data_IF_663179083084
#
_entry.id   IF_663179083084
#
_cell.length_a   1.000
_cell.length_b   1.000
_cell.length_c   1.000
_cell.angle_alpha   90.00
_cell.angle_beta   90.00
_cell.angle_gamma   90.00
#
_symmetry.space_group_name_H-M   'P 1'
#
loop_
_entity.id
_entity.type
_entity.pdbx_description
1 polymer ?
#
# COMPACT_ATOMS: atom_id res chain seq x y z
N UNK A 1 -2.21 9.19 1.44
CA UNK A 1 -2.93 8.36 0.77
C UNK A 1 -2.53 8.39 -0.57
N UNK A 2 -2.62 7.62 -1.58
CA UNK A 2 -2.19 7.17 -2.68
C UNK A 2 -3.00 6.44 -4.01
N UNK A 3 -3.47 7.67 -4.99
CA UNK A 3 -4.08 7.56 -6.33
C UNK A 3 -3.86 6.47 -7.13
N UNK A 4 -4.54 5.55 -7.17
CA UNK A 4 -4.62 4.43 -8.02
C UNK A 4 -5.53 4.34 -9.73
N UNK A 5 -4.63 5.01 -10.49
CA UNK A 5 -5.54 4.76 -12.09
C UNK A 5 -5.18 3.17 -13.07
N UNK A 6 -6.51 2.54 -12.29
CA UNK A 6 -6.70 0.82 -12.72
C UNK A 6 -7.11 0.94 -14.38
N UNK A 7 -6.50 -0.43 -14.64
CA UNK A 7 -6.64 -0.56 -16.21
C UNK A 7 -5.80 -0.31 -16.84
N UNK A 8 -4.63 0.06 -17.05
CA UNK A 8 -3.36 0.62 -17.80
C UNK A 8 -3.54 -0.20 -19.19
N UNK A 9 -3.67 -1.33 -19.13
CA UNK A 9 -3.67 -2.06 -20.35
C UNK A 9 -4.75 -1.67 -21.28
N UNK A 10 -5.86 -1.48 -21.01
CA UNK A 10 -7.34 -0.88 -22.06
C UNK A 10 -7.00 0.93 -22.41
N UNK A 11 -5.85 0.88 -21.94
CA UNK A 11 -5.05 2.28 -22.14
C UNK A 11 -4.20 2.25 -23.49
N UNK A 12 -3.17 1.37 -22.77
CA UNK A 12 -2.12 1.15 -23.75
C UNK A 12 -2.56 0.37 -24.91
N UNK A 13 -3.83 -0.60 -25.31
CA UNK A 13 -4.71 -1.33 -26.14
C UNK A 13 -5.42 -0.31 -27.31
N UNK A 14 -6.19 0.50 -26.39
CA UNK A 14 -6.93 1.45 -27.02
C UNK A 14 -6.99 2.64 -26.79
N UNK A 15 -6.08 3.23 -26.87
CA UNK A 15 -5.74 5.08 -26.60
C UNK A 15 -6.77 5.80 -25.92
N UNK A 16 -8.04 5.64 -27.19
CA UNK A 16 -9.28 6.57 -27.39
C UNK A 16 -10.05 6.25 -26.10
N UNK A 17 -10.04 5.33 -25.42
CA UNK A 17 -10.92 4.72 -24.12
C UNK A 17 -10.33 5.61 -22.91
N UNK A 18 -8.94 6.06 -23.31
CA UNK A 18 -8.75 7.09 -21.69
C UNK A 18 -9.30 8.26 -21.88
N UNK A 19 -10.48 8.42 -20.88
CA UNK A 19 -11.08 9.50 -19.96
C UNK A 19 -9.89 10.49 -19.70
N UNK A 20 -9.08 9.71 -18.33
CA UNK A 20 -8.74 10.88 -17.32
C UNK A 20 -7.32 11.17 -17.82
N UNK A 21 -6.70 11.75 -18.48
CA UNK A 21 -5.49 12.37 -18.62
C UNK A 21 -4.29 11.54 -17.18
N UNK A 22 -2.84 11.17 -17.34
CA UNK A 22 -1.69 10.87 -16.63
C UNK A 22 -1.65 11.98 -15.59
N UNK A 23 -0.87 13.42 -16.29
CA UNK A 23 -0.95 14.39 -16.03
C UNK A 23 -1.86 15.39 -15.05
N UNK A 24 -3.02 15.17 -15.64
CA UNK A 24 -4.85 15.30 -14.11
C UNK A 24 -4.48 14.45 -13.22
N UNK A 25 -4.39 13.44 -13.47
CA UNK A 25 -4.32 12.49 -11.89
C UNK A 25 -3.22 12.79 -10.91
N UNK A 26 -1.84 13.01 -12.25
CA UNK A 26 -0.74 13.68 -10.76
C UNK A 26 -1.11 14.53 -10.31
N UNK A 27 -1.50 16.09 -10.99
CA UNK A 27 -1.88 17.37 -10.23
C UNK A 27 -3.03 17.01 -8.98
N UNK A 28 -4.14 16.54 -9.71
CA UNK A 28 -4.92 16.48 -8.41
C UNK A 28 -4.35 15.54 -6.82
N UNK A 29 -3.29 14.21 -6.85
CA UNK A 29 -2.74 14.36 -6.24
C UNK A 29 -2.11 14.77 -5.86
N UNK A 30 -1.09 15.84 -6.02
CA UNK A 30 -0.49 16.91 -5.62
C UNK A 30 -1.42 18.03 -4.46
N UNK A 31 -2.29 18.34 -5.46
CA UNK A 31 -3.22 19.57 -4.93
C UNK A 31 -3.83 18.85 -3.62
N UNK A 32 -4.21 17.68 -3.44
CA UNK A 32 -5.25 16.58 -2.23
C UNK A 32 -4.03 16.43 -1.54
N UNK A 33 -2.44 17.02 -1.43
CA UNK A 33 -1.37 16.02 -0.30
C UNK A 33 -1.84 14.57 -0.49
N UNK A 34 -1.70 13.91 -1.31
CA UNK A 34 -1.40 12.56 -1.55
C UNK A 34 -0.30 12.34 -2.23
N UNK A 35 0.28 11.11 -1.85
CA UNK A 35 1.78 10.69 -1.87
C UNK A 35 1.82 10.82 -3.16
N UNK A 36 1.20 9.75 -4.26
CA UNK A 36 1.34 9.95 -5.63
C UNK A 36 0.69 9.47 -6.67
N UNK A 37 0.56 9.57 -7.64
CA UNK A 37 -0.14 8.80 -8.98
C UNK A 37 0.30 8.25 -9.22
N UNK A 38 -0.36 6.66 -9.56
CA UNK A 38 0.48 5.36 -10.19
C UNK A 38 -0.84 4.93 -10.99
N UNK A 39 -0.86 4.68 -12.14
CA UNK A 39 -1.28 3.79 -12.97
C UNK A 39 -0.68 2.31 -13.28
N UNK A 40 -1.68 1.45 -12.78
CA UNK A 40 -1.79 -0.02 -12.95
C UNK A 40 -2.43 -0.81 -13.36
N UNK A 41 -2.63 -2.12 -13.87
CA UNK A 41 -3.17 -3.00 -14.60
C UNK A 41 -2.77 -3.94 -13.86
N UNK A 42 -3.84 -4.87 -13.34
CA UNK A 42 -4.18 -6.53 -12.82
C UNK A 42 -4.05 -7.21 -13.63
N UNK A 43 -4.76 -6.79 -14.68
CA UNK A 43 -4.62 -8.36 -15.87
C UNK A 43 -2.94 -8.21 -16.04
N UNK A 44 -2.33 -7.21 -16.61
CA UNK A 44 -0.80 -7.31 -16.71
C UNK A 44 -0.03 -7.27 -15.55
N UNK A 45 -0.03 -7.49 -14.54
CA UNK A 45 0.31 -7.73 -13.43
C UNK A 45 1.80 -6.16 -13.24
N UNK A 46 1.32 -4.87 -13.68
CA UNK A 46 1.86 -3.86 -13.91
C UNK A 46 2.14 -2.94 -12.47
N UNK A 47 2.82 -2.83 -11.86
CA UNK A 47 2.70 -1.49 -10.64
C UNK A 47 2.45 -2.08 -9.61
N UNK A 48 1.72 -3.41 -9.87
CA UNK A 48 0.84 -3.37 -8.58
C UNK A 48 2.16 -3.90 -7.30
N UNK A 49 3.27 -4.58 -7.02
CA UNK A 49 3.87 -4.42 -5.73
C UNK A 49 4.57 -2.95 -5.87
N UNK A 50 4.64 -2.28 -6.87
CA UNK A 50 5.36 -1.01 -6.67
C UNK A 50 4.58 -0.04 -5.64
N UNK A 51 3.28 -0.23 -6.08
CA UNK A 51 2.26 0.34 -5.25
C UNK A 51 2.15 0.08 -4.06
N UNK A 52 2.07 -1.23 -3.30
CA UNK A 52 2.05 -1.18 -2.51
C UNK A 52 3.01 -1.45 -1.50
N UNK A 53 4.52 -1.47 -1.90
CA UNK A 53 5.92 -1.12 -1.43
C UNK A 53 5.88 0.26 -1.49
N UNK A 54 5.58 1.40 -2.32
CA UNK A 54 5.62 2.65 -2.13
C UNK A 54 4.38 3.02 -0.77
N UNK A 55 3.34 2.59 -0.46
CA UNK A 55 2.48 2.85 0.43
C UNK A 55 3.17 2.57 1.81
N UNK A 56 3.90 1.39 2.03
CA UNK A 56 4.53 0.46 3.38
C UNK A 56 5.45 1.50 3.34
N UNK A 57 6.43 1.87 2.42
CA UNK A 57 7.59 2.63 2.86
C UNK A 57 6.80 4.27 3.60
N UNK A 58 5.96 4.90 2.88
CA UNK A 58 5.17 5.77 3.32
C UNK A 58 4.44 5.82 4.73
N UNK A 59 4.07 4.57 5.04
CA UNK A 59 3.29 4.70 6.62
C UNK A 59 4.90 4.01 7.24
N UNK A 60 5.62 3.08 6.76
CA UNK A 60 6.59 2.82 7.99
C UNK A 60 7.72 4.45 8.29
N UNK A 61 7.94 5.35 7.29
CA UNK A 61 8.52 6.80 7.38
C UNK A 61 7.62 7.38 8.47
N UNK A 62 6.09 7.28 8.42
CA UNK A 62 5.82 8.53 8.83
C UNK A 62 5.88 7.90 10.32
N UNK A 63 5.59 6.89 11.04
CA UNK A 63 5.88 5.79 11.94
C UNK A 63 7.29 5.64 13.11
N UNK A 64 7.99 5.79 11.75
CA UNK A 64 9.66 6.94 12.74
C UNK A 64 9.92 7.66 13.07
N UNK A 65 9.21 8.63 12.55
CA UNK A 65 9.01 9.53 13.10
C UNK A 65 7.95 10.23 14.09
N UNK A 66 7.05 9.09 14.27
CA UNK A 66 5.82 9.01 15.43
C UNK A 66 6.51 8.26 16.90
N UNK A 67 7.83 7.95 16.98
CA UNK A 67 8.84 7.87 18.00
C UNK A 67 8.58 8.75 19.32
N UNK A 68 7.90 9.60 19.25
CA UNK A 68 7.28 10.46 20.55
C UNK A 68 6.06 11.13 20.19
N UNK A 69 5.12 11.13 21.04
CA UNK A 69 3.66 11.39 21.25
C UNK A 69 2.33 10.54 20.59
N UNK A 70 2.27 9.14 21.85
CA UNK A 70 0.89 8.99 21.50
C UNK A 70 -0.17 10.13 21.42
N UNK A 71 -0.47 10.26 20.59
CA UNK A 71 -2.25 9.80 21.16
C UNK A 71 -3.44 10.75 20.03
N UNK A 72 -3.93 9.75 20.05
CA UNK A 72 -5.84 9.77 19.34
C UNK A 72 -5.74 9.60 17.75
N UNK A 73 -6.98 9.21 17.59
CA UNK A 73 -7.45 8.84 16.07
C UNK A 73 -7.59 7.71 15.08
N UNK A 74 -7.64 6.35 14.85
CA UNK A 74 -7.39 5.38 13.79
C UNK A 74 -6.44 4.91 14.11
N UNK A 75 -6.54 4.07 15.31
CA UNK A 75 -5.78 2.74 15.26
C UNK A 75 -5.04 1.50 13.86
N UNK A 76 -4.69 2.34 13.29
CA UNK A 76 -3.49 1.22 12.20
C UNK A 76 -2.91 0.17 13.22
N UNK A 77 -3.58 -0.90 13.14
CA UNK A 77 -1.95 -2.23 14.13
C UNK A 77 -1.42 -2.63 13.19
N UNK A 78 -0.01 -1.48 13.36
CA UNK A 78 0.88 -2.07 12.54
C UNK A 78 1.73 -3.08 13.57
N UNK A 79 1.46 -4.36 13.52
CA UNK A 79 1.60 -5.82 14.61
C UNK A 79 3.23 -5.84 14.20
N UNK A 80 4.07 -5.18 15.04
CA UNK A 80 5.64 -5.55 15.39
C UNK A 80 5.08 -6.79 16.18
N UNK A 81 5.17 -7.86 15.30
CA UNK A 81 5.92 -9.12 15.75
C UNK A 81 7.57 -9.16 15.42
N UNK A 82 7.98 -8.74 16.57
CA UNK A 82 9.38 -8.57 16.89
C UNK A 82 9.76 -10.25 17.13
N UNK A 83 10.44 -10.55 16.11
CA UNK A 83 11.49 -11.80 15.98
C UNK A 83 12.31 -11.88 16.82
N UNK A 84 12.00 -12.25 18.11
CA UNK A 84 12.41 -12.55 20.04
C UNK A 84 12.99 -13.85 19.12
N UNK A 85 14.07 -14.09 19.07
CA UNK A 85 14.83 -15.29 18.91
C UNK A 85 14.79 -16.00 20.36
N UNK A 86 14.18 -16.36 20.61
CA UNK A 86 13.99 -17.33 22.04
C UNK A 86 12.66 -17.66 22.24
N UNK A 87 12.65 -18.68 22.73
CA UNK A 87 11.91 -20.02 23.71
C UNK A 87 10.72 -20.44 22.90
N UNK A 88 10.14 -21.92 22.93
CA UNK A 88 9.91 -22.23 22.14
C UNK A 88 8.14 -22.36 23.30
N UNK A 89 6.97 -22.55 22.19
CA UNK A 89 5.31 -22.64 23.32
C UNK A 89 5.39 -24.19 22.39
N UNK A 90 4.96 -25.06 23.42
CA UNK A 90 4.75 -26.65 22.48
C UNK A 90 3.10 -26.14 21.85
N UNK A 91 2.72 -26.84 21.06
CA UNK A 91 1.29 -26.98 19.82
C UNK A 91 0.49 -28.36 21.03
N UNK A 92 -0.28 -28.40 21.98
CA UNK A 92 -0.86 -29.53 22.60
C UNK A 92 -1.78 -29.29 21.16
N UNK A 93 -2.05 -30.18 20.01
CA UNK A 93 -3.36 -30.93 19.72
C UNK A 93 -2.84 -32.01 18.79
N UNK A 94 -2.77 -33.58 19.69
CA UNK A 94 -3.34 -34.51 18.76
C UNK A 94 -3.60 -35.55 19.50
N UNK A 95 -5.24 -35.34 19.18
CA UNK A 95 -5.77 -35.79 20.18
C UNK A 95 -6.51 -36.93 18.47
N UNK A 96 -5.48 -37.97 18.58
CA UNK A 96 -5.71 -39.80 18.01
C UNK A 96 -7.16 -40.00 18.57
N UNK A 97 -8.46 -40.32 17.52
CA UNK A 97 -8.93 -41.19 17.83
C UNK A 97 -8.64 -42.61 16.65
#
# INVERSE_FOLDING_TARGET
MLLIGTKKDTVTSQPRLREVPFNHAKRYAATKNMLDAIETSAKDNTNIEGTFMRMARALWRKNEGLSSVADTEMSFRLSTQTMEKGKGHACSSCSVL
#
